data_IF_220050936527
#
_entry.id   IF_220050936527
#
_cell.length_a   1.000
_cell.length_b   1.000
_cell.length_c   1.000
_cell.angle_alpha   90.00
_cell.angle_beta   90.00
_cell.angle_gamma   90.00
#
_symmetry.space_group_name_H-M   'P 1'
#
loop_
_entity.id
_entity.type
_entity.pdbx_description
1 polymer ?
#
# COMPACT_ATOMS: atom_id res chain seq x y z
N UNK A 1 -17.38 4.37 9.66
CA UNK A 1 -16.32 4.57 8.75
C UNK A 1 -15.33 3.85 8.20
N UNK A 2 -15.30 3.18 6.90
CA UNK A 2 -14.44 1.98 6.65
C UNK A 2 -12.83 2.88 6.55
N UNK A 3 -12.23 1.40 6.88
CA UNK A 3 -10.57 2.03 6.39
C UNK A 3 -10.39 1.70 5.13
N UNK A 4 -10.08 1.96 3.99
CA UNK A 4 -9.58 1.34 3.15
C UNK A 4 -7.98 0.77 2.95
N UNK A 5 -7.68 -0.37 3.05
CA UNK A 5 -6.30 -0.97 2.95
C UNK A 5 -5.71 -1.70 1.49
N UNK A 6 -4.72 -1.38 1.36
CA UNK A 6 -4.07 -2.08 0.36
C UNK A 6 -2.88 -2.37 0.88
N UNK A 7 -2.56 -3.83 0.39
CA UNK A 7 -1.56 -5.24 0.80
C UNK A 7 -0.59 -4.93 -0.37
N UNK A 8 0.39 -4.49 0.14
CA UNK A 8 1.88 -4.65 -0.85
C UNK A 8 2.31 -6.20 -0.37
N UNK A 9 2.18 -6.89 -1.67
CA UNK A 9 2.95 -8.59 -1.27
C UNK A 9 3.37 -9.21 -2.55
N UNK A 10 4.27 -9.98 -1.46
CA UNK A 10 5.38 -10.32 -2.97
C UNK A 10 4.65 -11.76 -3.66
N UNK A 11 4.65 -11.67 -5.13
CA UNK A 11 3.96 -12.53 -5.68
C UNK A 11 5.06 -13.21 -6.98
N UNK A 12 5.49 -14.01 -6.89
CA UNK A 12 6.52 -14.76 -7.86
C UNK A 12 7.68 -14.42 -8.09
N UNK A 13 8.19 -13.85 -8.68
CA UNK A 13 9.42 -12.89 -8.84
C UNK A 13 9.51 -11.34 -8.38
N UNK A 14 8.04 -10.63 -8.45
CA UNK A 14 7.60 -9.38 -8.39
C UNK A 14 6.60 -9.46 -7.16
N UNK A 15 6.24 -7.94 -7.06
CA UNK A 15 5.29 -7.63 -6.16
C UNK A 15 3.85 -7.17 -6.37
N UNK A 16 3.05 -6.98 -5.95
CA UNK A 16 1.33 -6.80 -5.90
C UNK A 16 1.09 -5.82 -5.36
N UNK A 17 -0.35 -5.12 -5.72
CA UNK A 17 -0.47 -4.23 -4.68
C UNK A 17 -2.18 -4.99 -4.88
N UNK A 18 -2.67 -5.44 -4.07
CA UNK A 18 -4.03 -5.75 -3.58
C UNK A 18 -5.19 -4.97 -2.91
N UNK A 19 -5.98 -4.99 -2.96
CA UNK A 19 -7.24 -4.07 -2.52
C UNK A 19 -8.65 -4.17 -3.25
N UNK A 20 -9.89 -5.05 -2.43
CA UNK A 20 -10.80 -5.05 -2.77
C UNK A 20 -11.03 -6.28 -3.64
N UNK A 21 -10.26 -7.27 -3.41
CA UNK A 21 -10.07 -8.26 -4.42
C UNK A 21 -9.53 -8.32 -5.44
N UNK A 22 -9.02 -7.40 -5.83
CA UNK A 22 -8.93 -7.19 -7.20
C UNK A 22 -7.17 -6.89 -6.79
N UNK A 23 -6.11 -6.86 -8.23
CA UNK A 23 -4.49 -7.35 -7.80
C UNK A 23 -4.29 -6.14 -9.03
N UNK A 24 -2.96 -5.55 -8.70
CA UNK A 24 -2.59 -4.38 -9.64
C UNK A 24 -1.75 -5.37 -10.41
N UNK A 25 -1.00 -4.71 -11.79
CA UNK A 25 0.14 -5.04 -12.12
C UNK A 25 1.48 -5.44 -11.36
N UNK A 26 1.94 -6.48 -12.09
CA UNK A 26 3.41 -6.41 -10.83
C UNK A 26 4.74 -5.54 -11.18
N UNK A 27 4.81 -5.17 -9.58
CA UNK A 27 6.56 -4.16 -9.73
C UNK A 27 7.26 -4.96 -9.36
N UNK A 28 8.50 -4.43 -10.10
CA UNK A 28 10.06 -5.14 -10.12
C UNK A 28 10.25 -5.13 -8.18
N UNK A 29 9.86 -3.92 -7.51
CA UNK A 29 10.72 -3.90 -6.53
C UNK A 29 9.68 -4.01 -5.06
N UNK A 30 9.67 -4.26 -4.10
CA UNK A 30 8.77 -3.64 -2.68
C UNK A 30 8.56 -2.33 -2.62
N UNK A 31 9.39 -1.70 -3.11
CA UNK A 31 9.62 0.19 -2.57
C UNK A 31 8.75 0.48 -3.60
N UNK A 32 9.10 0.35 -5.10
CA UNK A 32 8.02 0.49 -6.27
C UNK A 32 6.56 0.47 -5.81
N UNK A 33 6.21 -0.60 -5.33
CA UNK A 33 5.02 -1.11 -5.22
C UNK A 33 4.51 -0.39 -4.09
N UNK A 34 5.03 -0.09 -3.29
CA UNK A 34 4.55 0.83 -1.70
C UNK A 34 4.28 2.04 -2.20
N UNK A 35 5.44 2.46 -2.89
CA UNK A 35 5.09 4.02 -3.51
C UNK A 35 3.93 3.85 -4.33
N UNK A 36 3.51 3.51 -5.03
CA UNK A 36 2.11 3.18 -6.18
C UNK A 36 1.09 2.97 -4.87
N UNK A 37 1.13 2.53 -3.94
CA UNK A 37 0.29 1.99 -3.02
C UNK A 37 0.07 3.29 -2.28
N UNK A 38 1.52 3.88 -1.88
CA UNK A 38 0.63 5.28 -1.15
C UNK A 38 0.23 6.35 -2.16
N UNK A 39 0.34 6.25 -2.93
CA UNK A 39 -0.49 7.31 -4.02
C UNK A 39 -1.81 7.10 -4.29
N UNK A 40 -2.20 5.62 -4.17
CA UNK A 40 -3.29 5.22 -4.24
C UNK A 40 -3.97 5.68 -2.68
N UNK A 41 -3.18 5.16 -1.71
CA UNK A 41 -4.19 5.81 -0.70
C UNK A 41 -4.25 7.07 -0.12
N UNK A 42 -3.40 8.08 -0.69
CA UNK A 42 -3.60 9.23 -0.83
C UNK A 42 -4.66 10.11 -1.29
N UNK A 43 -4.83 9.63 -2.43
CA UNK A 43 -6.03 9.55 -3.71
C UNK A 43 -7.69 9.78 -2.45
N UNK A 44 -7.42 8.67 -1.68
CA UNK A 44 -8.77 8.26 -1.12
C UNK A 44 -8.78 9.02 0.13
N UNK A 45 -7.47 9.46 0.90
CA UNK A 45 -7.22 10.33 1.81
C UNK A 45 -8.31 11.39 1.53
N UNK A 46 -7.80 12.36 -0.18
CA UNK A 46 -8.29 13.14 -0.42
C UNK A 46 -9.93 13.18 -0.74
N UNK A 47 -10.17 12.22 -1.11
CA UNK A 47 -11.60 12.11 -1.23
C UNK A 47 -12.52 11.79 0.16
N UNK A 48 -11.91 12.01 1.23
CA UNK A 48 -12.56 11.43 2.59
C UNK A 48 -12.52 10.35 3.09
N UNK A 49 -11.69 9.12 2.89
CA UNK A 49 -11.73 8.04 2.86
C UNK A 49 -10.42 7.76 3.77
N UNK A 50 -10.85 7.06 4.75
CA UNK A 50 -9.25 6.91 6.11
C UNK A 50 -8.58 5.77 4.68
N UNK A 51 -7.14 5.55 4.51
CA UNK A 51 -6.55 4.44 3.82
C UNK A 51 -5.29 4.30 4.41
N UNK A 52 -5.10 3.21 4.25
CA UNK A 52 -3.84 2.58 4.81
C UNK A 52 -2.96 1.54 4.02
N UNK A 53 -1.28 1.46 3.76
CA UNK A 53 -0.88 0.57 3.15
C UNK A 53 0.11 -0.51 4.17
N UNK A 54 -0.08 -1.73 4.05
CA UNK A 54 0.48 -2.44 4.56
C UNK A 54 1.19 -3.12 3.68
N UNK A 55 2.30 -3.74 4.13
CA UNK A 55 3.06 -4.06 3.23
C UNK A 55 4.14 -5.99 3.80
N UNK A 56 4.07 -6.57 2.83
CA UNK A 56 4.75 -8.04 3.47
C UNK A 56 5.90 -7.74 3.35
N UNK A 57 6.97 -8.16 4.57
CA UNK A 57 8.33 -8.27 4.62
C UNK A 57 8.50 -9.85 4.42
N UNK A 58 10.17 -9.74 4.52
CA UNK A 58 10.70 -11.30 4.06
C UNK A 58 10.12 -12.22 5.09
N UNK A 59 9.76 -12.11 6.11
CA UNK A 59 9.17 -13.18 6.98
C UNK A 59 7.40 -13.37 6.43
N UNK A 60 7.15 -13.00 5.10
CA UNK A 60 5.47 -12.99 4.88
C UNK A 60 4.59 -12.32 5.77
N UNK A 61 5.40 -11.40 6.86
CA UNK A 61 4.30 -10.87 7.78
C UNK A 61 4.07 -9.30 7.29
N UNK A 62 2.55 -8.93 6.80
CA UNK A 62 2.22 -7.60 6.72
C UNK A 62 2.75 -7.01 7.61
N UNK A 63 3.73 -5.49 7.78
CA UNK A 63 3.61 -4.58 8.40
C UNK A 63 2.70 -2.97 8.09
N UNK A 64 2.35 -2.38 8.93
CA UNK A 64 1.92 -0.88 8.18
C UNK A 64 3.21 -0.41 8.05
N UNK A 65 3.18 0.55 6.25
CA UNK A 65 4.16 0.83 5.85
C UNK A 65 3.51 2.56 5.74
N UNK A 66 2.17 2.59 5.60
CA UNK A 66 1.77 4.55 5.22
C UNK A 66 0.44 4.62 5.73
N UNK A 67 -0.32 5.42 6.57
CA UNK A 67 -1.87 5.69 7.28
C UNK A 67 -1.87 6.91 7.01
N UNK A 68 -3.29 7.04 6.14
CA UNK A 68 -3.63 8.26 6.07
C UNK A 68 -3.61 9.18 7.44
N UNK A 69 -3.82 8.91 8.37
CA UNK A 69 -4.03 9.07 9.49
C UNK A 69 -3.03 10.03 10.19
N UNK A 70 -2.27 9.44 10.09
CA UNK A 70 -0.52 9.46 10.84
C UNK A 70 0.30 9.91 10.22
N UNK A 71 0.63 9.90 8.65
CA UNK A 71 2.17 9.77 8.29
C UNK A 71 2.01 10.80 7.03
N UNK A 72 2.92 11.68 6.82
CA UNK A 72 2.81 12.61 5.57
C UNK A 72 2.82 12.31 4.03
N UNK A 73 2.38 12.72 3.64
CA UNK A 73 2.55 12.50 2.05
C UNK A 73 3.08 13.80 1.28
N UNK A 74 4.03 13.71 0.26
CA UNK A 74 5.02 12.41 0.31
C UNK A 74 5.44 11.25 1.53
N UNK A 75 5.38 10.58 1.43
CA UNK A 75 6.33 9.64 2.84
C UNK A 75 7.72 10.15 3.18
N UNK A 76 8.36 10.16 4.44
CA UNK A 76 9.36 10.60 4.43
C UNK A 76 10.20 9.07 4.30
N UNK A 77 11.65 9.54 3.78
CA UNK A 77 12.32 7.69 3.51
C UNK A 77 13.32 8.06 4.44
#
# INVERSE_FOLDING_TARGET
MDLHQYYVMHDGAGWRIQSDGENSEAFLSRQEAIRNAVALAHLDDRNGRAARVVAQDKDSIFRPAWDSGSDPYPPRN
#
